data_IF_008206289657
#
_entry.id   IF_008206289657
#
_cell.length_a   1.000
_cell.length_b   1.000
_cell.length_c   1.000
_cell.angle_alpha   90.00
_cell.angle_beta   90.00
_cell.angle_gamma   90.00
#
_symmetry.space_group_name_H-M   'P 1'
#
loop_
_entity.id
_entity.type
_entity.pdbx_description
1 polymer ?
#
# COMPACT_ATOMS: atom_id res chain seq x y z
N UNK A 1 38.74 5.73 -13.53
CA UNK A 1 38.62 4.68 -12.27
C UNK A 1 38.07 5.25 -11.20
N UNK A 2 37.12 5.25 -10.41
CA UNK A 2 36.44 5.81 -9.19
C UNK A 2 35.16 5.00 -8.98
N UNK A 3 35.72 4.04 -7.71
CA UNK A 3 34.57 3.86 -7.09
C UNK A 3 33.12 3.02 -7.20
N UNK A 4 32.82 1.67 -7.40
CA UNK A 4 31.45 1.23 -7.13
C UNK A 4 31.22 0.92 -6.32
N UNK A 5 30.55 1.71 -5.32
CA UNK A 5 29.85 0.91 -4.19
C UNK A 5 29.38 0.10 -4.09
N UNK A 6 30.00 -1.26 -3.68
CA UNK A 6 29.34 -2.37 -3.23
C UNK A 6 27.88 -2.44 -2.65
N UNK A 7 26.86 -2.29 -2.47
CA UNK A 7 25.79 -2.22 -2.34
C UNK A 7 25.71 -3.56 -1.89
N UNK A 8 26.18 -4.78 -0.63
CA UNK A 8 25.43 -5.59 -0.80
C UNK A 8 24.51 -5.95 -0.17
N UNK A 9 23.89 -7.12 -0.69
CA UNK A 9 22.22 -7.07 -0.66
C UNK A 9 21.91 -7.70 0.58
N UNK A 10 20.21 -6.31 0.94
CA UNK A 10 19.97 -6.55 2.11
C UNK A 10 18.95 -7.90 1.69
N UNK A 11 19.92 -9.42 2.39
CA UNK A 11 19.16 -10.52 2.78
C UNK A 11 18.55 -9.93 4.03
N UNK A 12 17.85 -9.91 4.80
CA UNK A 12 17.29 -10.39 5.58
C UNK A 12 15.81 -9.94 5.53
N UNK A 13 14.41 -10.98 5.08
CA UNK A 13 12.94 -10.95 5.15
C UNK A 13 12.69 -9.73 6.25
N UNK A 14 12.53 -8.84 5.55
CA UNK A 14 11.49 -7.34 6.32
C UNK A 14 10.66 -7.96 6.37
N UNK A 15 10.50 -8.11 7.50
CA UNK A 15 9.09 -8.64 8.18
C UNK A 15 8.06 -7.71 8.52
N UNK A 16 7.42 -7.07 7.39
CA UNK A 16 5.93 -5.89 7.64
C UNK A 16 5.48 -6.05 8.57
N UNK A 17 5.64 -5.93 9.57
CA UNK A 17 5.46 -5.39 10.90
C UNK A 17 3.36 -5.20 10.73
N UNK A 18 2.81 -5.97 10.67
CA UNK A 18 1.24 -5.91 11.14
C UNK A 18 0.92 -5.54 11.72
N UNK A 19 -0.54 -5.34 12.32
CA UNK A 19 -1.03 -4.34 13.15
C UNK A 19 -2.59 -4.42 13.08
N UNK A 20 -3.01 -4.52 14.19
CA UNK A 20 -4.85 -4.62 14.33
C UNK A 20 -5.00 -3.41 15.08
N UNK A 21 -6.33 -2.73 14.18
CA UNK A 21 -7.01 -1.35 14.71
C UNK A 21 -8.59 -1.80 14.34
N UNK A 22 -9.17 -1.15 15.44
CA UNK A 22 -10.92 -0.83 15.45
C UNK A 22 -10.83 0.55 14.55
N UNK A 23 -10.11 1.34 14.79
CA UNK A 23 -10.53 2.98 14.31
C UNK A 23 -10.52 2.87 12.78
N UNK A 24 -11.27 3.30 11.52
CA UNK A 24 -10.94 3.71 10.34
C UNK A 24 -9.53 4.53 10.27
N UNK A 25 -9.37 4.68 8.99
CA UNK A 25 -7.82 5.45 8.16
C UNK A 25 -8.19 6.69 8.32
N UNK A 26 -8.02 8.09 8.82
CA UNK A 26 -8.36 9.19 8.96
C UNK A 26 -8.03 10.03 7.67
N UNK A 27 -7.16 9.79 6.55
CA UNK A 27 -7.48 10.12 4.94
C UNK A 27 -8.24 9.73 4.10
N UNK A 28 -8.23 8.65 3.99
CA UNK A 28 -8.34 8.04 2.48
C UNK A 28 -9.16 6.16 2.86
N UNK A 29 -9.80 6.26 2.04
CA UNK A 29 -10.82 4.61 1.82
C UNK A 29 -11.07 4.61 0.25
N UNK A 30 -10.60 3.37 0.47
CA UNK A 30 -11.51 2.76 -1.58
C UNK A 30 -11.77 1.31 -1.31
N UNK A 31 -12.59 1.49 -1.63
CA UNK A 31 -12.76 -0.13 -1.98
C UNK A 31 -12.98 -0.50 -3.68
N UNK A 32 -12.11 -1.67 -3.57
CA UNK A 32 -12.01 -2.23 -4.83
C UNK A 32 -13.23 -3.35 -5.18
N UNK A 33 -13.56 -2.86 -6.01
CA UNK A 33 -14.54 -4.06 -6.43
C UNK A 33 -14.45 -4.59 -7.70
N UNK A 34 -14.78 -6.03 -7.76
CA UNK A 34 -15.08 -6.84 -8.74
C UNK A 34 -13.33 -7.71 -8.80
N UNK A 35 -12.79 -7.71 -7.49
CA UNK A 35 -11.65 -8.70 -7.53
C UNK A 35 -10.83 -9.26 -7.77
N UNK A 36 -12.05 -10.31 -8.69
CA UNK A 36 -12.04 -11.97 -9.21
C UNK A 36 -11.77 -11.57 -10.70
N UNK A 37 -12.18 -9.82 -11.51
CA UNK A 37 -11.90 -9.28 -12.44
C UNK A 37 -10.00 -9.29 -12.84
N UNK A 38 -9.87 -8.64 -11.67
CA UNK A 38 -8.34 -8.15 -11.18
C UNK A 38 -7.41 -9.61 -11.74
N UNK A 39 -8.09 -10.42 -11.30
CA UNK A 39 -7.08 -11.47 -10.95
C UNK A 39 -7.26 -12.55 -12.38
N UNK A 40 -8.57 -12.46 -13.01
CA UNK A 40 -8.92 -13.47 -13.86
C UNK A 40 -8.12 -12.25 -15.31
N UNK A 41 -8.03 -11.11 -15.39
CA UNK A 41 -7.22 -10.53 -16.71
C UNK A 41 -5.85 -10.12 -16.28
N UNK A 42 -5.47 -10.60 -15.19
CA UNK A 42 -4.07 -10.36 -14.89
C UNK A 42 -3.41 -8.85 -14.25
N UNK A 43 -4.92 -8.59 -14.13
CA UNK A 43 -4.29 -6.65 -13.96
C UNK A 43 -3.34 -6.61 -12.58
N UNK A 44 -2.19 -6.20 -13.12
CA UNK A 44 -0.78 -6.21 -12.35
C UNK A 44 -0.76 -5.02 -11.40
N UNK A 45 -1.54 -3.68 -11.42
CA UNK A 45 -1.34 -2.73 -11.33
C UNK A 45 -3.08 -1.86 -11.12
N UNK A 46 -3.23 -1.59 -9.57
CA UNK A 46 -4.88 -0.24 -9.41
C UNK A 46 -3.94 0.98 -8.96
N UNK A 47 -4.14 2.01 -9.83
CA UNK A 47 -4.33 3.07 -8.57
C UNK A 47 -5.21 4.01 -8.50
N UNK A 48 -5.28 4.62 -7.69
CA UNK A 48 -6.42 5.07 -6.75
C UNK A 48 -6.29 6.76 -7.42
N UNK A 49 -8.15 7.00 -7.11
CA UNK A 49 -8.03 8.72 -6.82
C UNK A 49 -7.17 9.02 -6.14
N UNK A 50 -7.02 10.77 -6.54
CA UNK A 50 -6.43 11.22 -5.55
C UNK A 50 -7.11 12.03 -4.45
N UNK A 51 -6.14 11.80 -2.95
CA UNK A 51 -6.54 12.47 -2.02
C UNK A 51 -5.85 13.17 -1.27
N UNK A 52 -6.58 13.96 -0.46
CA UNK A 52 -5.21 15.04 0.26
C UNK A 52 -5.15 14.55 1.58
N UNK A 53 -3.62 14.85 2.35
CA UNK A 53 -3.02 15.04 3.29
C UNK A 53 -1.47 15.65 3.51
N UNK A 54 -1.80 16.31 4.71
CA UNK A 54 -0.67 17.62 4.72
C UNK A 54 -0.23 18.25 3.76
N UNK A 55 -1.65 19.10 3.33
CA UNK A 55 -1.27 19.95 1.84
C UNK A 55 -1.23 19.31 0.66
N UNK A 56 -0.75 17.73 0.54
CA UNK A 56 -0.38 17.31 -0.50
C UNK A 56 -1.22 16.73 -1.04
N UNK A 57 -1.39 16.23 -2.46
CA UNK A 57 -2.18 15.07 -3.31
C UNK A 57 -1.31 13.81 -3.39
N UNK A 58 -1.60 13.30 -2.99
CA UNK A 58 -1.58 11.70 -2.87
C UNK A 58 -2.19 10.48 -3.77
N UNK A 59 -1.57 9.49 -4.10
CA UNK A 59 -2.18 8.06 -4.97
C UNK A 59 -2.21 6.91 -4.43
N UNK A 60 -2.28 5.70 -4.27
CA UNK A 60 -2.47 4.20 -3.57
C UNK A 60 -2.17 3.68 -5.04
N UNK A 61 -0.72 2.97 -4.86
CA UNK A 61 -0.87 2.26 -6.31
C UNK A 61 -0.21 0.82 -5.47
N UNK A 62 -1.26 -0.02 -5.91
CA UNK A 62 -1.39 -1.17 -5.35
C UNK A 62 -0.98 -2.08 -6.73
N UNK A 63 0.02 -3.36 -6.12
CA UNK A 63 0.72 -3.71 -6.93
C UNK A 63 -0.02 -5.46 -6.75
N UNK A 64 -1.02 -6.34 -8.10
CA UNK A 64 -1.11 -7.62 -7.32
C UNK A 64 -0.23 -8.50 -8.17
N UNK A 65 1.02 -8.08 -8.53
CA UNK A 65 1.08 -9.04 -9.90
C UNK A 65 3.29 -8.43 -9.80
N UNK A 66 3.83 -8.37 -8.57
CA UNK A 66 5.00 -7.87 -8.37
C UNK A 66 6.06 -8.26 -8.40
N UNK A 67 7.28 -8.01 -7.97
CA UNK A 67 8.20 -8.92 -7.80
C UNK A 67 8.30 -10.43 -7.12
N UNK A 68 7.55 -10.04 -6.20
CA UNK A 68 7.23 -11.23 -5.26
C UNK A 68 5.63 -11.22 -5.85
N UNK A 69 5.29 -12.48 -6.63
CA UNK A 69 4.03 -12.39 -7.04
C UNK A 69 3.14 -13.22 -5.65
N UNK A 70 3.62 -13.50 -4.76
CA UNK A 70 2.67 -14.19 -3.70
C UNK A 70 2.09 -13.39 -2.64
N UNK A 71 2.97 -11.85 -3.38
CA UNK A 71 1.94 -10.56 -2.19
C UNK A 71 1.52 -9.23 -3.24
N UNK A 72 0.67 -8.74 -2.32
CA UNK A 72 0.24 -7.21 -2.53
C UNK A 72 1.17 -6.52 -1.88
N UNK A 73 1.79 -5.32 -2.54
CA UNK A 73 2.81 -4.35 -2.36
C UNK A 73 1.66 -3.11 -2.80
N UNK A 74 1.92 -1.88 -1.92
CA UNK A 74 1.09 -0.65 -2.35
C UNK A 74 1.85 -0.18 -1.87
N UNK A 75 2.16 1.26 -2.75
CA UNK A 75 3.19 2.41 -3.10
C UNK A 75 2.16 3.67 -2.68
N UNK A 76 2.81 4.70 -2.35
CA UNK A 76 2.19 5.92 -1.85
C UNK A 76 3.12 6.99 -2.98
N UNK A 77 2.51 7.29 -4.31
CA UNK A 77 2.91 8.16 -4.84
C UNK A 77 2.30 9.35 -4.60
N UNK A 78 2.73 11.00 -4.78
CA UNK A 78 2.55 12.07 -5.17
C UNK A 78 1.66 12.20 -6.55
N UNK A 79 0.91 13.24 -6.15
CA UNK A 79 0.09 12.98 -7.84
C UNK A 79 0.54 14.58 -8.62
N UNK A 80 0.86 15.76 -8.00
CA UNK A 80 1.16 16.95 -8.18
C UNK A 80 3.01 16.75 -7.79
N UNK A 81 3.91 16.99 -8.59
CA UNK A 81 5.51 16.92 -8.31
C UNK A 81 6.28 18.41 -9.18
N UNK A 82 5.10 18.65 -10.27
CA UNK A 82 5.49 19.90 -11.25
C UNK A 82 5.61 20.84 -10.51
N UNK A 83 4.86 21.68 -9.93
CA UNK A 83 5.03 22.68 -9.18
C UNK A 83 5.77 22.72 -8.03
N UNK A 84 7.00 21.90 -7.57
CA UNK A 84 7.84 21.68 -6.33
C UNK A 84 9.01 22.47 -7.07
N UNK A 85 9.59 23.05 -6.13
CA UNK A 85 11.31 23.89 -6.35
C UNK A 85 12.33 22.51 -6.64
N UNK A 86 13.14 22.82 -7.12
CA UNK A 86 14.03 21.70 -7.44
C UNK A 86 14.82 21.18 -6.00
N UNK A 87 15.14 20.22 -5.17
CA UNK A 87 15.20 20.19 -4.61
C UNK A 87 14.40 20.11 -2.89
N UNK A 88 13.45 19.71 -3.20
CA UNK A 88 12.19 19.59 -2.19
C UNK A 88 12.69 18.15 -1.75
N UNK A 89 12.23 18.32 -0.42
CA UNK A 89 11.34 17.24 0.18
C UNK A 89 10.27 17.34 1.57
N UNK A 90 9.89 16.11 0.65
CA UNK A 90 8.90 15.72 1.90
C UNK A 90 9.17 14.61 3.14
N UNK A 91 8.94 14.34 3.71
CA UNK A 91 9.20 13.31 5.12
C UNK A 91 7.72 13.34 5.50
N UNK A 92 7.36 11.78 5.25
CA UNK A 92 5.70 11.51 5.41
C UNK A 92 6.10 10.50 5.95
N UNK A 93 5.14 9.82 6.94
CA UNK A 93 4.70 8.97 7.81
C UNK A 93 3.55 8.10 6.93
N UNK A 94 3.38 7.15 6.70
CA UNK A 94 2.56 6.31 6.08
C UNK A 94 2.11 5.15 6.23
N UNK A 95 0.72 5.01 6.51
CA UNK A 95 -0.11 3.78 6.94
C UNK A 95 -1.07 2.91 5.96
N UNK A 96 -0.81 1.71 5.38
CA UNK A 96 -1.79 1.18 4.58
C UNK A 96 -2.43 0.95 5.77
N UNK A 97 -3.98 0.32 5.40
CA UNK A 97 -5.37 -0.09 6.13
C UNK A 97 -5.96 -1.21 5.15
N UNK A 98 -6.19 -2.41 5.76
CA UNK A 98 -7.01 -3.31 5.00
C UNK A 98 -8.56 -3.98 6.04
N UNK A 99 -9.05 -3.45 5.33
CA UNK A 99 -10.73 -3.80 6.10
C UNK A 99 -10.98 -5.19 6.06
N UNK A 100 -11.13 -5.80 7.53
CA UNK A 100 -11.66 -7.06 7.74
C UNK A 100 -13.34 -7.12 8.01
N UNK A 101 -14.04 -6.98 6.78
CA UNK A 101 -15.41 -7.12 6.43
C UNK A 101 -15.92 -8.08 7.17
N UNK A 102 -15.84 -8.61 8.22
CA UNK A 102 -16.11 -9.38 9.13
C UNK A 102 -15.82 -9.73 10.15
N UNK A 103 -14.89 -8.92 11.02
CA UNK A 103 -14.48 -8.60 12.16
C UNK A 103 -14.56 -7.13 12.78
N UNK A 104 -15.52 -5.88 11.41
CA UNK A 104 -15.40 -5.04 11.19
C UNK A 104 -13.86 -4.02 11.88
N UNK A 105 -12.81 -4.75 12.01
CA UNK A 105 -11.00 -4.03 12.19
C UNK A 105 -10.33 -3.83 11.12
N UNK A 106 -9.21 -3.20 11.19
CA UNK A 106 -8.29 -3.00 10.48
C UNK A 106 -6.95 -3.69 10.51
N UNK A 107 -6.46 -4.49 9.42
CA UNK A 107 -4.94 -4.84 9.27
C UNK A 107 -4.11 -3.57 9.04
N UNK A 108 -3.07 -3.38 9.33
CA UNK A 108 -2.80 -2.06 9.19
C UNK A 108 -0.92 -2.42 8.92
N UNK A 109 -0.11 -1.70 8.41
CA UNK A 109 0.99 -1.65 8.45
C UNK A 109 1.35 0.35 8.16
N UNK A 110 2.77 0.46 8.62
CA UNK A 110 3.43 1.79 8.02
C UNK A 110 4.63 1.47 7.49
N UNK A 111 4.87 2.64 6.68
CA UNK A 111 6.45 3.07 6.02
C UNK A 111 6.28 4.13 5.77
N UNK A 112 7.94 4.38 6.08
CA UNK A 112 8.48 5.68 5.77
C UNK A 112 9.10 6.23 4.51
N UNK A 113 9.37 7.40 4.53
CA UNK A 113 10.38 7.95 3.44
C UNK A 113 10.69 6.82 2.37
N UNK A 114 11.82 6.57 3.53
CA UNK A 114 13.03 5.63 2.73
C UNK A 114 11.73 4.36 2.02
N UNK A 115 11.24 4.08 2.39
CA UNK A 115 10.19 2.73 1.43
C UNK A 115 9.47 3.30 0.69
N UNK A 116 8.94 4.45 0.44
CA UNK A 116 7.74 4.60 -0.78
C UNK A 116 6.80 3.40 -0.75
N UNK A 117 5.96 3.04 0.15
CA UNK A 117 5.78 1.73 -0.18
C UNK A 117 5.94 0.92 0.65
N UNK A 118 5.39 -0.09 0.86
CA UNK A 118 5.00 -1.32 1.64
C UNK A 118 4.95 -2.84 0.33
N UNK A 119 6.35 -3.63 0.66
CA UNK A 119 6.32 -4.36 -0.64
C UNK A 119 5.68 -5.71 -0.34
N UNK A 120 5.89 -6.26 0.74
CA UNK A 120 4.70 -7.55 1.38
C UNK A 120 3.96 -6.94 2.10
N UNK A 121 2.93 -6.50 2.16
CA UNK A 121 1.49 -5.67 2.42
C UNK A 121 1.35 -6.54 3.18
N UNK A 122 0.44 -7.95 1.80
CA UNK A 122 -0.20 -9.09 2.28
C UNK A 122 -0.39 -9.84 1.59
N UNK A 123 -0.36 -10.78 1.98
CA UNK A 123 -0.03 -12.00 1.27
C UNK A 123 -1.32 -13.05 0.39
N UNK A 124 -1.37 -13.05 -1.06
CA UNK A 124 -2.93 -13.66 -1.58
C UNK A 124 -3.16 -14.93 -1.17
N UNK A 125 -2.86 -15.80 -0.19
CA UNK A 125 -3.02 -16.12 0.17
C UNK A 125 -4.11 -16.15 1.47
N UNK A 126 -3.59 -14.90 2.46
CA UNK A 126 -3.90 -14.65 3.55
C UNK A 126 -5.55 -13.65 2.91
N UNK A 127 -5.39 -12.95 1.94
CA UNK A 127 -6.43 -11.96 1.07
C UNK A 127 -7.29 -12.82 0.83
N UNK A 128 -7.20 -13.73 -0.21
CA UNK A 128 -8.22 -14.55 -0.67
C UNK A 128 -8.83 -15.56 -0.37
N UNK A 129 -8.18 -16.11 1.05
CA UNK A 129 -9.33 -16.92 1.95
C UNK A 129 -10.27 -16.26 2.76
N UNK A 130 -11.57 -16.98 2.01
CA UNK A 130 -13.02 -15.77 2.75
C UNK A 130 -13.19 -15.86 4.17
N UNK A 131 -12.24 -16.61 4.95
CA UNK A 131 -12.23 -16.89 6.43
C UNK A 131 -11.95 -15.54 6.94
N UNK A 132 -11.08 -15.08 6.02
CA UNK A 132 -10.15 -14.52 6.87
C UNK A 132 -11.12 -12.76 6.74
N UNK A 133 -11.86 -13.01 5.94
CA UNK A 133 -13.12 -11.53 5.83
C UNK A 133 -12.48 -10.20 5.10
N UNK A 134 -11.17 -10.31 4.37
CA UNK A 134 -10.68 -9.14 3.81
C UNK A 134 -11.34 -9.07 2.09
N UNK A 135 -12.09 -10.22 1.62
CA UNK A 135 -12.74 -10.08 0.37
C UNK A 135 -14.19 -10.63 0.88
N UNK A 136 -15.18 -9.62 0.32
CA UNK A 136 -16.34 -9.77 0.73
C UNK A 136 -17.38 -9.14 -0.47
N UNK A 137 -18.64 -10.09 -0.97
CA UNK A 137 -19.17 -9.93 -2.14
C UNK A 137 -18.28 -9.32 -3.45
N UNK A 138 -17.28 -9.55 -3.77
CA UNK A 138 -16.01 -9.73 -4.82
C UNK A 138 -15.56 -8.28 -4.54
N UNK A 139 -15.33 -7.84 -3.47
CA UNK A 139 -14.93 -6.26 -2.99
C UNK A 139 -13.66 -6.44 -1.95
N UNK A 140 -12.58 -5.58 -2.05
CA UNK A 140 -11.78 -5.25 -0.27
C UNK A 140 -11.68 -4.04 -0.91
N UNK A 141 -11.54 -3.25 0.97
CA UNK A 141 -11.83 -2.31 0.97
C UNK A 141 -10.37 -2.02 2.01
N UNK A 142 -9.78 -0.79 1.49
CA UNK A 142 -8.62 -0.40 1.84
C UNK A 142 -8.40 0.76 2.05
N UNK A 143 -7.15 1.41 2.83
CA UNK A 143 -7.79 2.72 3.37
C UNK A 143 -5.69 3.37 3.46
N UNK A 144 -5.82 4.74 4.08
CA UNK A 144 -4.62 5.08 3.97
C UNK A 144 -4.65 6.70 5.27
N UNK A 145 -3.58 6.49 5.85
CA UNK A 145 -2.97 7.69 6.40
C UNK A 145 -1.79 8.49 6.12
N UNK A 146 -1.60 9.31 5.77
CA UNK A 146 -0.28 10.19 5.56
C UNK A 146 -0.24 11.21 6.53
N UNK A 147 0.82 11.38 7.13
CA UNK A 147 1.40 12.61 7.85
C UNK A 147 2.25 13.16 7.47
N UNK A 148 2.73 14.55 7.24
CA UNK A 148 3.75 15.29 6.64
C UNK A 148 4.20 16.18 7.56
#
# INVERSE_FOLDING_TARGET
MGNCLYVKPATKDEVTTLNTREAPPAHYMIKIESFSVLEKYGIKKYETKEFVAGDYKWRLIFKFNGKDSDYISVNLAMADTTSLPTNWEVNALFSVFLFNQISGNYLSSTATKSEWGISKFISRKVLSDPSNGYITDDSCVFGAEVFV
#
